data_IF_318368245750
#
_entry.id   IF_318368245750
#
_cell.length_a   1.000
_cell.length_b   1.000
_cell.length_c   1.000
_cell.angle_alpha   90.00
_cell.angle_beta   90.00
_cell.angle_gamma   90.00
#
_symmetry.space_group_name_H-M   'P 1'
#
loop_
_entity.id
_entity.type
_entity.pdbx_description
1 polymer ?
#
# COMPACT_ATOMS: atom_id res chain seq x y z
N UNK A 1 -4.67 -11.38 21.26
CA UNK A 1 -5.56 -10.59 20.49
C UNK A 1 -6.66 -9.92 21.05
N UNK A 2 -7.46 -10.02 22.14
CA UNK A 2 -8.22 -8.89 22.68
C UNK A 2 -7.14 -7.75 23.10
N UNK A 3 -6.22 -7.83 23.56
CA UNK A 3 -5.10 -6.07 23.91
C UNK A 3 -4.71 -5.90 22.80
N UNK A 4 -4.43 -6.98 21.17
CA UNK A 4 -4.48 -5.86 20.10
C UNK A 4 -5.53 -5.26 19.87
N UNK A 5 -6.82 -6.05 20.18
CA UNK A 5 -8.13 -5.14 19.14
C UNK A 5 -8.47 -3.98 20.22
N UNK A 6 -7.87 -4.04 21.68
CA UNK A 6 -7.94 -2.71 22.16
C UNK A 6 -6.63 -1.58 22.13
N UNK A 7 -5.69 -1.87 21.41
CA UNK A 7 -4.91 -1.05 21.40
C UNK A 7 -5.37 -0.04 19.91
N UNK A 8 -6.16 -0.98 19.51
CA UNK A 8 -6.36 -0.67 18.03
C UNK A 8 -6.51 1.19 17.89
N UNK A 9 -7.15 1.93 18.62
CA UNK A 9 -7.15 3.33 18.32
C UNK A 9 -5.41 3.93 18.12
N UNK A 10 -4.89 3.29 19.26
CA UNK A 10 -3.19 4.12 19.30
C UNK A 10 -2.39 3.43 17.85
N UNK A 11 -3.15 2.35 17.86
CA UNK A 11 -2.13 1.50 16.19
C UNK A 11 -2.44 2.98 15.00
N UNK A 12 -3.96 3.39 15.34
CA UNK A 12 -4.36 4.33 14.38
C UNK A 12 -3.16 5.50 14.37
N UNK A 13 -2.97 5.96 15.16
CA UNK A 13 -2.32 7.55 16.05
C UNK A 13 -0.77 7.36 15.55
N UNK A 14 -0.28 6.21 15.70
CA UNK A 14 0.77 5.56 15.54
C UNK A 14 1.36 5.53 13.81
N UNK A 15 -0.02 4.78 13.26
CA UNK A 15 0.34 4.82 11.69
C UNK A 15 0.10 6.33 11.56
N UNK A 16 -0.89 7.41 11.64
CA UNK A 16 -0.31 8.89 11.87
C UNK A 16 0.74 8.58 11.18
N UNK A 17 1.60 9.16 12.61
CA UNK A 17 2.64 9.44 12.82
C UNK A 17 4.00 8.59 11.81
N UNK A 18 3.83 7.17 11.17
CA UNK A 18 4.82 6.90 10.70
C UNK A 18 4.40 7.44 9.32
N UNK A 19 3.00 7.71 8.55
CA UNK A 19 2.57 8.15 7.36
C UNK A 19 3.25 9.39 6.68
N UNK A 20 2.57 10.26 8.34
CA UNK A 20 3.25 11.69 7.98
C UNK A 20 4.93 11.96 8.10
N UNK A 21 5.87 11.29 8.69
CA UNK A 21 7.26 10.99 8.81
C UNK A 21 7.82 10.47 7.38
N UNK A 22 6.52 9.83 6.49
CA UNK A 22 7.46 8.75 5.06
C UNK A 22 7.68 9.39 3.96
N UNK A 23 8.64 9.78 3.47
CA UNK A 23 8.92 10.20 2.09
C UNK A 23 8.82 9.31 1.29
N UNK A 24 8.10 9.99 0.24
CA UNK A 24 6.82 9.37 -1.20
C UNK A 24 8.28 10.29 -1.93
N UNK A 25 9.10 9.81 -2.73
CA UNK A 25 9.67 10.07 -4.33
C UNK A 25 8.26 10.42 -5.25
N UNK A 26 8.38 11.59 -5.51
CA UNK A 26 7.40 12.09 -6.26
C UNK A 26 7.64 11.41 -8.14
N UNK A 27 6.74 10.92 -8.82
CA UNK A 27 7.32 10.29 -10.03
C UNK A 27 6.65 11.57 -11.10
N UNK A 28 7.35 11.17 -12.67
CA UNK A 28 7.16 12.40 -13.42
C UNK A 28 6.00 11.41 -14.22
N UNK A 29 5.97 10.04 -14.28
CA UNK A 29 4.80 9.80 -15.28
C UNK A 29 3.38 9.89 -14.26
N UNK A 30 3.03 10.14 -15.81
CA UNK A 30 1.03 10.31 -15.41
C UNK A 30 0.47 9.16 -15.03
N UNK A 31 0.06 9.26 -13.93
CA UNK A 31 -0.56 7.62 -13.53
C UNK A 31 -2.15 8.16 -13.73
N UNK A 32 -2.86 6.58 -14.78
CA UNK A 32 -3.78 6.72 -14.99
C UNK A 32 -4.85 5.68 -14.60
N UNK A 33 -4.28 4.64 -13.44
CA UNK A 33 -5.23 4.03 -12.93
C UNK A 33 -4.07 3.52 -11.25
N UNK A 34 -4.77 3.13 -10.52
CA UNK A 34 -4.06 2.66 -9.30
C UNK A 34 -4.85 0.68 -8.91
N UNK A 35 -3.22 0.12 -8.88
CA UNK A 35 -3.91 -1.06 -8.37
C UNK A 35 -2.99 -1.44 -6.54
N UNK A 36 -4.17 -2.13 -6.19
CA UNK A 36 -3.34 -2.40 -4.89
C UNK A 36 -3.19 -3.97 -5.14
N UNK A 37 -2.01 -4.29 -5.00
CA UNK A 37 -1.89 -5.88 -5.03
C UNK A 37 -1.41 -6.19 -2.81
N UNK A 38 -2.74 -6.92 -2.52
CA UNK A 38 -2.80 -7.72 -1.04
C UNK A 38 -3.44 -8.69 -0.91
N UNK A 39 -3.14 -9.62 0.09
CA UNK A 39 -3.77 -10.42 0.72
C UNK A 39 -4.16 -10.64 2.14
N UNK A 40 -4.99 -11.47 2.51
CA UNK A 40 -5.95 -11.45 3.54
C UNK A 40 -6.10 -10.07 4.53
N UNK A 41 -5.60 -9.62 5.52
CA UNK A 41 -5.68 -8.81 5.89
C UNK A 41 -4.86 -7.45 5.12
N UNK A 42 -3.96 -7.10 4.34
CA UNK A 42 -3.54 -6.88 3.43
C UNK A 42 -4.38 -6.27 2.08
N UNK A 43 -4.96 -7.18 1.77
CA UNK A 43 -5.61 -7.43 0.95
C UNK A 43 -7.76 -6.59 1.59
N UNK A 44 -7.88 -6.71 2.60
CA UNK A 44 -8.94 -6.23 2.87
C UNK A 44 -8.73 -4.88 2.90
N UNK A 45 -7.68 -4.16 3.62
CA UNK A 45 -7.38 -3.02 4.02
C UNK A 45 -7.00 -2.04 2.02
N UNK A 46 -6.54 -2.79 1.81
CA UNK A 46 -6.75 -2.19 0.32
C UNK A 46 -8.18 -2.21 -0.36
N UNK A 47 -9.13 -3.12 -0.03
CA UNK A 47 -10.66 -3.05 -0.56
C UNK A 47 -11.48 -1.90 0.38
N UNK A 48 -11.38 -1.72 1.40
CA UNK A 48 -11.66 -0.69 2.15
C UNK A 48 -11.39 0.67 2.03
N UNK A 49 -10.04 0.77 1.79
CA UNK A 49 -9.38 1.92 0.95
C UNK A 49 -9.71 2.49 -0.13
N UNK A 50 -9.83 1.45 -1.30
CA UNK A 50 -10.57 1.79 -2.48
C UNK A 50 -11.71 2.54 -2.50
N UNK A 51 -12.58 1.72 -1.61
CA UNK A 51 -14.53 2.38 -1.00
C UNK A 51 -13.86 3.94 -0.75
N UNK A 52 -13.58 4.28 0.45
CA UNK A 52 -13.37 5.40 1.32
C UNK A 52 -12.92 6.57 0.71
N UNK A 53 -11.81 6.11 -0.80
CA UNK A 53 -10.85 7.35 -1.73
C UNK A 53 -12.15 7.41 -3.01
N UNK A 54 -13.27 6.45 -3.07
CA UNK A 54 -13.56 6.69 -4.32
C UNK A 54 -14.04 7.83 -5.19
N UNK A 55 -14.21 8.60 -3.91
CA UNK A 55 -15.61 9.67 -4.42
C UNK A 55 -14.03 10.94 -4.66
N UNK A 56 -12.90 10.87 -4.26
CA UNK A 56 -11.59 11.60 -3.44
C UNK A 56 -11.08 11.45 -4.97
N UNK A 57 -10.83 10.34 -5.55
CA UNK A 57 -9.86 9.73 -6.49
C UNK A 57 -10.40 10.07 -7.77
N UNK A 58 -9.35 11.19 -8.86
CA UNK A 58 -9.61 10.86 -10.29
C UNK A 58 -9.46 9.75 -11.27
N UNK A 59 -8.31 9.01 -10.33
CA UNK A 59 -8.08 7.48 -11.09
C UNK A 59 -8.76 6.28 -10.43
N UNK A 60 -9.47 5.03 -11.20
CA UNK A 60 -9.82 4.45 -10.48
C UNK A 60 -8.89 3.23 -10.06
N UNK A 61 -9.51 2.59 -8.96
CA UNK A 61 -8.41 1.72 -8.18
C UNK A 61 -9.21 0.39 -8.35
N UNK A 62 -8.00 -0.49 -8.45
CA UNK A 62 -8.61 -2.26 -8.59
C UNK A 62 -7.32 -2.52 -7.36
N UNK A 63 -8.45 -3.60 -6.38
CA UNK A 63 -7.43 -4.36 -5.83
C UNK A 63 -7.38 -5.76 -6.31
N UNK A 64 -6.35 -6.17 -6.13
CA UNK A 64 -6.03 -7.69 -6.87
C UNK A 64 -5.45 -8.64 -5.88
N UNK A 65 -5.12 -9.63 -5.53
CA UNK A 65 -5.05 -10.78 -4.38
C UNK A 65 -3.94 -11.93 -5.22
N UNK A 66 -3.83 -12.02 -6.64
CA UNK A 66 -3.52 -12.89 -7.33
C UNK A 66 -2.29 -12.82 -7.68
N UNK A 67 -1.50 -13.83 -8.54
CA UNK A 67 0.11 -13.77 -8.95
C UNK A 67 -0.04 -12.83 -10.04
N UNK A 68 -1.44 -13.19 -11.14
CA UNK A 68 -1.20 -12.31 -12.22
C UNK A 68 -1.52 -11.48 -11.99
N UNK A 69 -1.40 -9.39 -12.22
CA UNK A 69 -1.69 -8.26 -12.31
C UNK A 69 -2.64 -8.54 -13.60
N UNK A 70 -4.01 -7.58 -13.22
CA UNK A 70 -4.77 -7.04 -14.79
C UNK A 70 -4.13 -6.66 -15.86
N UNK A 71 -4.29 -7.31 -17.17
CA UNK A 71 -3.95 -6.88 -18.28
C UNK A 71 -3.48 -5.70 -18.97
N UNK A 72 -4.55 -4.51 -17.79
CA UNK A 72 -4.35 -2.99 -18.12
C UNK A 72 -2.90 -2.48 -17.05
N UNK A 73 -2.42 -3.31 -16.59
CA UNK A 73 -1.03 -2.50 -15.84
C UNK A 73 0.07 -2.05 -16.85
N UNK A 74 0.31 -0.79 -16.74
CA UNK A 74 1.31 -0.58 -17.13
C UNK A 74 2.44 0.22 -16.62
N UNK A 75 3.37 0.94 -17.20
CA UNK A 75 4.05 2.18 -16.87
C UNK A 75 3.16 3.34 -16.53
N UNK A 76 1.51 3.84 -17.10
CA UNK A 76 1.17 4.39 -15.81
C UNK A 76 0.42 4.00 -14.82
N UNK A 77 0.38 2.94 -14.56
CA UNK A 77 -0.17 2.52 -13.45
C UNK A 77 0.79 2.46 -11.81
N UNK A 78 -0.20 3.05 -10.88
CA UNK A 78 0.68 3.19 -9.81
C UNK A 78 0.06 1.80 -9.39
N UNK A 79 1.12 0.85 -9.11
CA UNK A 79 0.88 -0.52 -8.22
C UNK A 79 1.65 -0.42 -7.13
N UNK A 80 0.52 -0.57 -6.10
CA UNK A 80 0.66 -0.35 -4.72
C UNK A 80 0.72 -1.80 -3.99
N UNK A 81 2.07 -2.18 -3.49
CA UNK A 81 2.26 -3.75 -2.93
C UNK A 81 2.02 -3.33 -1.55
N UNK A 82 0.86 -4.33 -0.61
CA UNK A 82 0.63 -3.95 0.73
C UNK A 82 0.78 -5.85 1.17
N UNK A 83 2.01 -5.78 1.52
CA UNK A 83 2.10 -7.35 2.15
C UNK A 83 2.68 -7.34 3.74
N UNK A 84 2.18 -7.43 4.54
CA UNK A 84 2.23 -7.35 5.92
C UNK A 84 3.70 -7.92 5.93
N UNK A 85 4.25 -9.49 5.99
CA UNK A 85 5.27 -9.99 6.11
C UNK A 85 6.29 -9.57 5.26
N UNK A 86 6.00 -9.26 3.75
CA UNK A 86 7.01 -8.80 2.67
C UNK A 86 6.95 -10.40 2.11
N UNK A 87 6.80 -11.42 2.52
CA UNK A 87 6.54 -12.76 2.32
C UNK A 87 6.09 -13.77 1.11
N UNK A 88 4.74 -12.77 0.84
CA UNK A 88 3.99 -13.39 0.49
C UNK A 88 3.91 -13.76 -1.07
N UNK A 89 3.71 -14.74 -1.28
CA UNK A 89 4.14 -15.26 -2.83
C UNK A 89 3.38 -14.50 -4.02
N UNK A 90 2.30 -14.01 -3.81
CA UNK A 90 1.19 -13.59 -4.97
C UNK A 90 2.22 -11.99 -4.82
N UNK A 91 1.89 -11.31 -3.74
CA UNK A 91 2.59 -9.74 -3.49
C UNK A 91 3.93 -9.87 -4.25
N UNK A 92 4.44 -11.11 -4.15
CA UNK A 92 6.04 -10.74 -4.40
C UNK A 92 5.66 -10.94 -6.31
N UNK A 93 5.13 -11.83 -6.89
CA UNK A 93 4.54 -12.34 -8.26
C UNK A 93 4.44 -11.30 -8.99
N UNK A 94 3.61 -10.60 -7.80
CA UNK A 94 2.46 -8.77 -8.59
C UNK A 94 3.95 -7.87 -8.55
N UNK A 95 4.59 -7.72 -7.81
CA UNK A 95 5.65 -6.97 -7.61
C UNK A 95 6.54 -6.98 -8.57
N UNK A 96 7.34 -8.72 -8.98
CA UNK A 96 8.31 -8.58 -9.88
C UNK A 96 7.61 -8.19 -11.44
N UNK A 97 6.14 -8.63 -11.89
CA UNK A 97 5.27 -8.47 -13.04
C UNK A 97 5.02 -6.83 -13.11
N UNK A 98 5.04 -5.83 -12.28
CA UNK A 98 4.69 -4.84 -11.84
C UNK A 98 5.97 -3.88 -12.63
N UNK A 99 7.11 -4.57 -12.02
CA UNK A 99 8.57 -4.04 -12.35
C UNK A 99 8.91 -4.40 -13.66
N UNK A 100 8.35 -5.62 -14.25
CA UNK A 100 8.60 -6.11 -15.47
C UNK A 100 7.90 -4.88 -16.75
N UNK A 101 6.67 -4.00 -16.01
CA UNK A 101 5.92 -3.96 -17.12
C UNK A 101 6.24 -2.35 -16.87
N UNK A 102 6.97 -1.83 -15.96
CA UNK A 102 7.42 -0.29 -16.49
C UNK A 102 6.68 -0.01 -15.08
N UNK A 103 5.44 -0.16 -14.57
CA UNK A 103 4.96 0.25 -13.53
C UNK A 103 5.68 1.27 -12.14
N UNK A 104 4.82 2.03 -12.12
CA UNK A 104 5.32 3.23 -10.70
C UNK A 104 5.11 2.33 -9.49
N UNK A 105 5.73 1.92 -8.54
CA UNK A 105 5.58 1.02 -7.64
C UNK A 105 6.19 1.78 -6.05
N UNK A 106 5.03 1.29 -4.97
CA UNK A 106 5.05 1.92 -3.75
C UNK A 106 4.88 0.77 -2.91
N UNK A 107 5.64 0.61 -1.86
CA UNK A 107 5.33 -0.72 -0.65
C UNK A 107 4.86 0.07 0.58
N UNK A 108 4.13 -1.18 1.26
CA UNK A 108 3.67 -0.97 2.36
C UNK A 108 3.93 -2.73 3.20
N UNK A 109 4.92 -2.62 3.78
CA UNK A 109 5.11 -3.71 4.96
C UNK A 109 5.70 -3.68 5.89
N UNK A 110 6.32 -4.47 6.56
CA UNK A 110 6.83 -4.64 7.82
C UNK A 110 8.71 -5.05 7.57
N UNK A 111 8.23 -5.65 6.90
CA UNK A 111 9.79 -6.77 6.14
C UNK A 111 10.09 -7.34 5.35
N UNK A 112 10.35 -8.29 4.83
CA UNK A 112 10.81 -9.58 3.79
C UNK A 112 10.92 -8.93 2.65
N UNK A 113 11.00 -9.87 1.75
CA UNK A 113 11.04 -10.05 0.36
C UNK A 113 10.96 -8.53 -0.31
N UNK A 114 9.51 -8.26 0.16
CA UNK A 114 9.43 -7.05 -0.36
C UNK A 114 10.27 -6.45 -0.17
N UNK A 115 10.58 -5.77 0.91
CA UNK A 115 10.99 -4.44 1.88
C UNK A 115 12.66 -5.02 0.72
N UNK A 116 13.29 -5.59 0.74
CA UNK A 116 14.56 -5.93 0.35
C UNK A 116 14.58 -5.71 -1.21
N UNK A 117 13.88 -6.30 -2.00
CA UNK A 117 13.69 -5.56 -3.49
C UNK A 117 13.18 -3.94 -3.54
N UNK A 118 12.27 -3.62 -2.75
CA UNK A 118 11.85 -2.43 -2.61
C UNK A 118 13.06 -1.31 -2.49
N UNK A 119 14.35 -1.75 -1.56
CA UNK A 119 15.67 -0.96 -1.23
C UNK A 119 16.68 -1.13 -2.61
N UNK A 120 16.64 -2.63 -2.84
CA UNK A 120 17.80 -2.73 -4.22
C UNK A 120 17.32 -2.03 -4.92
N UNK A 121 15.87 -1.57 -5.65
CA UNK A 121 15.29 -0.86 -6.68
C UNK A 121 15.08 0.36 -6.33
N UNK A 122 15.37 1.49 -5.27
CA UNK A 122 15.26 2.54 -5.11
C UNK A 122 13.74 2.70 -5.00
N UNK A 123 12.87 2.03 -5.00
CA UNK A 123 11.25 2.14 -4.81
C UNK A 123 10.74 2.42 -3.52
N UNK A 124 9.96 3.09 -3.85
CA UNK A 124 8.80 4.01 -2.57
C UNK A 124 8.55 2.59 -1.57
N UNK A 125 9.16 3.20 -0.08
CA UNK A 125 8.43 2.11 0.89
C UNK A 125 7.90 2.83 1.96
N UNK A 126 6.78 2.30 2.69
CA UNK A 126 6.34 2.83 4.22
C UNK A 126 6.71 1.57 4.99
N UNK A 127 7.35 1.91 6.03
CA UNK A 127 7.50 0.67 7.16
C UNK A 127 6.57 0.48 7.66
N UNK A 128 5.90 -0.66 8.23
CA UNK A 128 5.42 -0.66 9.37
C UNK A 128 5.79 -1.81 10.62
N UNK A 129 5.64 -1.48 11.58
CA UNK A 129 5.96 -2.31 12.67
C UNK A 129 5.50 -3.76 12.38
N UNK A 130 6.46 -4.56 12.79
CA UNK A 130 6.52 -6.27 12.56
C UNK A 130 6.13 -6.88 14.07
N UNK A 131 6.32 -8.04 13.63
CA UNK A 131 6.34 -8.87 14.88
C UNK A 131 4.73 -9.30 15.80
N UNK A 132 3.35 -8.90 14.63
CA UNK A 132 2.53 -9.06 15.36
C UNK A 132 1.76 -9.56 14.62
N UNK A 133 0.52 -10.95 15.22
CA UNK A 133 -0.49 -11.57 13.69
C UNK A 133 -0.89 -10.37 13.03
N UNK A 134 -0.90 -10.85 11.25
CA UNK A 134 -1.01 -10.02 10.18
C UNK A 134 -2.50 -8.77 10.66
N UNK A 135 -3.56 -9.53 10.84
CA UNK A 135 -4.66 -9.30 11.31
C UNK A 135 -5.21 -8.26 12.26
N UNK A 136 -4.49 -8.33 12.99
CA UNK A 136 -4.03 -6.91 14.44
C UNK A 136 -3.78 -5.85 14.01
N UNK A 137 -2.83 -5.79 12.88
CA UNK A 137 -2.32 -4.63 12.21
C UNK A 137 -2.74 -4.11 10.99
N UNK A 138 -3.64 -4.61 10.44
CA UNK A 138 -4.55 -3.83 9.52
C UNK A 138 -4.76 -2.38 9.33
N UNK A 139 -4.77 -1.65 10.79
CA UNK A 139 -4.64 -0.42 11.01
C UNK A 139 -3.50 0.32 10.87
N UNK A 140 -2.13 0.28 11.05
CA UNK A 140 -0.90 0.31 10.46
C UNK A 140 -1.22 0.29 8.64
N UNK A 141 -1.40 -1.12 8.00
CA UNK A 141 -0.94 -1.07 6.70
C UNK A 141 -2.14 -0.19 5.79
N UNK A 142 -3.49 -0.07 6.13
CA UNK A 142 -4.55 0.47 5.50
C UNK A 142 -4.35 1.98 5.54
N UNK A 143 -3.83 2.79 6.95
CA UNK A 143 -3.59 4.63 6.80
C UNK A 143 -2.32 4.61 5.75
N UNK A 144 -1.26 3.30 5.49
CA UNK A 144 -0.53 3.68 4.88
C UNK A 144 -0.74 3.93 3.45
N UNK A 145 -1.80 3.25 2.94
CA UNK A 145 -2.37 3.30 1.51
C UNK A 145 -2.77 4.63 1.20
N UNK A 146 -3.24 5.38 2.21
CA UNK A 146 -3.82 6.75 1.73
C UNK A 146 -2.28 7.50 1.93
N UNK A 147 -1.65 7.67 2.58
CA UNK A 147 -0.24 8.46 2.66
C UNK A 147 -0.12 8.05 1.39
N UNK A 148 0.60 6.86 0.82
CA UNK A 148 0.86 6.39 -0.82
C UNK A 148 -0.35 7.33 -2.04
N UNK A 149 -1.34 7.17 -1.74
CA UNK A 149 -1.97 8.15 -2.87
C UNK A 149 -2.06 9.64 -3.02
N UNK A 150 -1.67 10.32 -1.50
CA UNK A 150 -1.14 11.45 -1.32
C UNK A 150 0.03 12.06 -1.67
N UNK A 151 0.58 11.35 -1.63
CA UNK A 151 2.33 11.40 -1.80
C UNK A 151 2.79 11.52 -3.07
N UNK A 152 1.36 10.54 -4.11
CA UNK A 152 1.56 10.47 -5.56
C UNK A 152 1.10 11.67 -6.16
N UNK A 153 -0.46 12.69 -5.67
CA UNK A 153 -1.32 13.60 -5.52
C UNK A 153 -2.24 13.29 -5.92
N UNK A 154 -2.35 12.04 -5.73
CA UNK A 154 -3.83 11.72 -6.40
C UNK A 154 -5.07 11.59 -5.60
N UNK A 155 -4.61 12.25 -3.97
CA UNK A 155 -5.77 12.76 -3.12
C UNK A 155 -5.83 13.91 -2.55
N UNK A 156 -6.32 14.63 -2.96
CA UNK A 156 -6.39 16.16 -2.35
C UNK A 156 -7.34 16.76 -1.39
N UNK A 157 -7.57 15.54 -0.63
CA UNK A 157 -8.55 15.66 0.55
C UNK A 157 -7.31 15.83 2.10
N UNK A 158 -7.81 16.61 3.28
CA UNK A 158 -6.59 16.47 4.32
C UNK A 158 -7.60 15.59 4.98
N UNK A 159 -7.56 13.82 4.53
CA UNK A 159 -8.27 13.07 5.39
C UNK A 159 -7.82 12.95 6.66
N UNK A 160 -6.47 13.65 7.11
CA UNK A 160 -6.48 13.61 8.68
C UNK A 160 -7.23 14.69 9.45
N UNK A 161 -8.16 15.57 8.74
CA UNK A 161 -8.92 16.43 9.81
C UNK A 161 -10.39 15.80 9.64
N UNK A 162 -11.20 14.45 8.96
CA UNK A 162 -12.29 13.96 8.94
C UNK A 162 -11.87 12.84 9.75
#
# INVERSE_FOLDING_TARGET
>A
MKQLVEAFPQHLREALAIGRAAEIKPTQKHIHNVVISGLGGSGIGGKIISQVVADYLSVPVVCTNDYVLPGFVSENTLLIISSYSGDTEETVAAMHEGMRKGAEIACVTSGGKIAALATEHGLNIIRIPGGNPPRSMFGYSSVQLLYVLKGYGLMNSDFEAE
#
